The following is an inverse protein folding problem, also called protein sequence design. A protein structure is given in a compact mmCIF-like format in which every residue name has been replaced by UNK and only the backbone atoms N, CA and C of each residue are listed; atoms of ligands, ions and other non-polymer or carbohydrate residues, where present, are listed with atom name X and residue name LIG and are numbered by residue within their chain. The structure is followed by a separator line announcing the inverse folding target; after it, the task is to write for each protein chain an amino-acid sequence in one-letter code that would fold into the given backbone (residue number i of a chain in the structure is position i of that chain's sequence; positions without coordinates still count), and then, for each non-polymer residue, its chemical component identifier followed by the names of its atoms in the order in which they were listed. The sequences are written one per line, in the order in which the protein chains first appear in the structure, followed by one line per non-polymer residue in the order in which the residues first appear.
data_IF_977647770478
#
_entry.id   IF_977647770478
#
_cell.length_a   1.000
_cell.length_b   1.000
_cell.length_c   1.000
_cell.angle_alpha   90.00
_cell.angle_beta   90.00
_cell.angle_gamma   90.00
#
_symmetry.space_group_name_H-M   'P 1'
#
loop_
_entity.id
_entity.type
_entity.pdbx_description
1 polymer ?
#
# COMPACT_ATOMS: atom_id res chain seq x y z
N UNK A 1 2.82 0.52 -15.16
CA UNK A 1 1.57 1.13 -15.44
C UNK A 1 1.17 1.38 -16.44
N UNK A 2 0.20 0.60 -17.60
CA UNK A 2 0.39 0.74 -18.63
C UNK A 2 -1.22 1.77 -18.49
N UNK A 3 -1.74 2.54 -19.31
CA UNK A 3 -2.91 3.28 -19.62
C UNK A 3 -3.64 2.13 -20.20
N UNK A 4 -4.90 2.07 -19.59
CA UNK A 4 -5.90 0.78 -19.89
C UNK A 4 -7.17 1.47 -20.17
N UNK A 5 -7.59 2.92 -20.44
CA UNK A 5 -8.54 3.45 -20.87
C UNK A 5 -8.55 4.88 -20.00
N UNK A 6 -9.89 6.23 -20.47
CA UNK A 6 -10.08 6.73 -19.23
C UNK A 6 -11.40 6.38 -18.68
N UNK A 7 -11.12 7.90 -17.56
CA UNK A 7 -12.42 7.91 -16.80
C UNK A 7 -12.70 9.58 -16.38
N UNK A 8 -13.87 9.37 -15.77
CA UNK A 8 -14.05 11.66 -15.73
C UNK A 8 -14.67 11.51 -13.61
N UNK A 9 -14.73 12.26 -13.37
CA UNK A 9 -15.05 12.75 -12.36
C UNK A 9 -17.03 13.02 -12.63
N UNK A 10 -17.09 14.00 -12.88
CA UNK A 10 -18.85 14.47 -13.61
C UNK A 10 -19.04 14.41 -14.67
N UNK A 11 -20.51 14.46 -15.18
CA UNK A 11 -20.82 14.71 -16.35
C UNK A 11 -21.42 16.39 -15.94
N UNK A 12 -21.82 16.88 -17.18
CA UNK A 12 -22.25 18.19 -17.21
C UNK A 12 -24.21 18.26 -17.42
N UNK A 13 -24.96 18.87 -16.54
CA UNK A 13 -26.15 18.79 -16.86
C UNK A 13 -26.72 19.32 -18.00
N UNK A 14 -27.39 18.55 -18.72
CA UNK A 14 -28.42 18.95 -20.03
C UNK A 14 -27.25 18.45 -21.34
N UNK A 15 -26.18 17.95 -21.02
CA UNK A 15 -24.84 17.51 -22.22
C UNK A 15 -25.06 16.07 -22.23
N UNK A 16 -24.74 16.01 -23.70
CA UNK A 16 -24.90 14.60 -24.09
C UNK A 16 -24.12 13.22 -23.21
N UNK A 17 -22.94 13.53 -22.54
CA UNK A 17 -22.79 12.57 -21.72
C UNK A 17 -23.87 12.01 -20.79
N UNK A 18 -24.23 12.97 -19.93
CA UNK A 18 -25.05 12.71 -19.25
C UNK A 18 -26.58 11.87 -19.80
N UNK A 19 -27.04 12.75 -20.85
CA UNK A 19 -27.72 12.25 -21.71
C UNK A 19 -27.52 10.73 -22.35
N UNK A 20 -26.65 10.45 -22.66
CA UNK A 20 -26.15 8.82 -22.22
C UNK A 20 -26.02 8.07 -21.43
N UNK A 21 -26.08 8.65 -20.56
CA UNK A 21 -26.06 7.86 -18.80
C UNK A 21 -24.54 7.63 -18.60
N UNK A 22 -23.84 8.43 -19.18
CA UNK A 22 -21.96 8.19 -18.87
C UNK A 22 -22.21 8.48 -17.35
N UNK A 23 -21.21 6.91 -16.95
CA UNK A 23 -21.35 7.03 -15.17
C UNK A 23 -19.36 7.68 -14.98
N UNK A 24 -19.84 7.99 -14.03
CA UNK A 24 -18.41 8.46 -13.30
C UNK A 24 -17.86 7.36 -12.93
N UNK A 25 -16.68 7.29 -12.96
CA UNK A 25 -15.63 5.95 -12.97
C UNK A 25 -15.82 4.84 -13.12
N UNK A 26 -16.61 4.81 -14.23
CA UNK A 26 -16.38 3.70 -15.45
C UNK A 26 -14.89 3.87 -16.26
N UNK A 27 -14.51 2.75 -16.74
CA UNK A 27 -13.34 2.86 -18.10
C UNK A 27 -13.86 3.01 -19.25
N UNK A 28 -13.62 3.92 -19.81
CA UNK A 28 -14.12 3.84 -21.13
C UNK A 28 -12.52 3.49 -22.31
N UNK A 29 -12.94 2.79 -23.22
CA UNK A 29 -11.54 1.97 -23.70
C UNK A 29 -11.86 1.67 -25.05
N UNK A 30 -12.95 2.73 -25.72
CA UNK A 30 -12.80 2.76 -27.21
C UNK A 30 -13.91 3.75 -27.29
N UNK A 31 -13.78 4.67 -28.20
CA UNK A 31 -14.21 5.88 -29.10
C UNK A 31 -14.22 5.54 -30.36
N UNK A 32 -15.76 5.66 -30.92
CA UNK A 32 -15.75 5.66 -32.76
C UNK A 32 -15.20 4.17 -32.95
N UNK A 33 -14.85 3.16 -32.38
CA UNK A 33 -14.15 1.62 -32.66
C UNK A 33 -12.17 1.76 -32.61
N UNK A 34 -12.25 2.97 -32.31
CA UNK A 34 -10.57 3.30 -32.40
C UNK A 34 -10.07 3.43 -30.90
N UNK A 35 -9.05 2.77 -30.75
CA UNK A 35 -8.70 2.51 -29.21
C UNK A 35 -8.69 3.51 -28.04
N UNK A 36 -9.03 3.66 -27.01
CA UNK A 36 -8.71 4.61 -26.50
C UNK A 36 -8.22 4.64 -24.98
N UNK A 37 -6.72 4.57 -24.97
CA UNK A 37 -5.92 4.86 -24.06
C UNK A 37 -5.60 5.61 -22.57
N UNK A 38 -5.40 6.72 -23.58
CA UNK A 38 -5.09 8.27 -22.95
C UNK A 38 -6.06 9.00 -23.20
N UNK A 39 -5.93 10.22 -22.32
CA UNK A 39 -6.75 11.49 -22.34
C UNK A 39 -6.43 12.05 -23.48
N UNK A 40 -5.05 11.94 -23.94
CA UNK A 40 -5.07 12.49 -25.04
C UNK A 40 -5.29 11.63 -27.00
N UNK A 41 -5.47 10.53 -26.45
CA UNK A 41 -6.00 9.52 -27.31
C UNK A 41 -7.46 9.82 -27.54
N UNK A 42 -8.58 10.52 -26.65
CA UNK A 42 -9.79 11.32 -26.59
C UNK A 42 -9.72 12.52 -27.12
N UNK A 43 -9.01 13.29 -27.37
CA UNK A 43 -8.64 14.70 -27.21
C UNK A 43 -8.53 14.22 -28.79
N UNK A 44 -7.52 13.36 -29.47
CA UNK A 44 -7.15 13.48 -30.84
C UNK A 44 -8.45 12.68 -31.57
N UNK A 45 -9.22 12.39 -31.24
CA UNK A 45 -10.55 11.54 -32.05
C UNK A 45 -11.86 12.77 -31.36
N UNK A 46 -11.57 13.31 -30.68
CA UNK A 46 -12.25 14.52 -30.72
C UNK A 46 -12.10 15.76 -31.75
N UNK A 47 -11.35 16.08 -32.38
CA UNK A 47 -11.24 16.83 -32.84
C UNK A 47 -11.65 15.97 -34.29
N UNK A 48 -11.21 15.28 -34.88
CA UNK A 48 -12.60 14.55 -36.02
C UNK A 48 -13.77 14.47 -36.13
N UNK A 49 -14.18 14.73 -34.87
CA UNK A 49 -16.20 15.01 -34.47
C UNK A 49 -16.77 16.49 -34.67
N UNK A 50 -17.66 16.05 -36.06
CA UNK A 50 -18.12 17.75 -35.89
C UNK A 50 -19.18 17.48 -34.90
N UNK A 51 -20.09 19.08 -34.91
CA UNK A 51 -21.52 19.55 -33.74
C UNK A 51 -22.27 18.44 -34.43
N UNK A 52 -23.32 17.70 -33.22
CA UNK A 52 -24.59 17.40 -34.18
C UNK A 52 -23.72 15.82 -34.51
N UNK A 53 -22.71 15.72 -34.84
CA UNK A 53 -22.24 13.69 -35.22
C UNK A 53 -22.74 13.20 -33.88
N UNK A 54 -22.62 11.73 -34.66
CA UNK A 54 -23.14 10.96 -33.83
C UNK A 54 -21.84 9.98 -33.25
N UNK A 55 -21.10 9.91 -32.29
CA UNK A 55 -20.36 9.04 -31.90
C UNK A 55 -20.82 8.00 -30.50
N UNK A 56 -20.16 7.09 -30.83
CA UNK A 56 -20.17 5.97 -29.99
C UNK A 56 -18.73 5.78 -28.73
N UNK A 57 -19.14 6.06 -27.86
CA UNK A 57 -18.44 5.44 -26.07
C UNK A 57 -18.22 4.26 -26.18
N UNK A 58 -17.50 3.31 -25.86
CA UNK A 58 -17.63 2.02 -25.07
C UNK A 58 -16.56 1.92 -23.78
N UNK A 59 -16.96 1.32 -23.03
CA UNK A 59 -16.07 0.63 -22.06
C UNK A 59 -16.31 -1.02 -22.13
N UNK A 60 -15.61 -1.76 -21.60
CA UNK A 60 -15.27 -3.20 -21.89
C UNK A 60 -17.02 -3.99 -21.93
N UNK A 61 -17.85 -3.43 -20.74
CA UNK A 61 -19.15 -4.40 -20.82
C UNK A 61 -20.38 -3.22 -21.32
N UNK A 62 -20.11 -2.12 -21.82
CA UNK A 62 -21.38 -1.03 -22.18
C UNK A 62 -20.89 -0.23 -23.21
N UNK A 63 -21.50 -0.30 -24.20
CA UNK A 63 -21.45 0.94 -24.91
C UNK A 63 -22.25 1.97 -25.40
N UNK A 64 -22.41 3.49 -25.51
CA UNK A 64 -23.11 4.58 -25.15
C UNK A 64 -22.99 5.27 -26.64
N UNK A 65 -24.48 5.54 -27.08
CA UNK A 65 -24.35 6.79 -28.45
C UNK A 65 -24.60 7.85 -27.85
N UNK A 66 -23.83 8.88 -28.67
CA UNK A 66 -24.15 10.15 -27.95
C UNK A 66 -23.74 11.28 -29.62
N UNK A 67 -24.76 12.24 -29.53
CA UNK A 67 -24.83 12.90 -30.24
C UNK A 67 -23.62 14.23 -29.74
N UNK A 68 -22.53 14.96 -30.60
CA UNK A 68 -21.70 15.73 -30.15
C UNK A 68 -22.43 17.22 -30.01
N UNK A 69 -22.47 17.84 -28.71
CA UNK A 69 -22.65 19.21 -28.66
C UNK A 69 -21.99 20.23 -28.90
N UNK A 70 -22.28 21.58 -29.08
CA UNK A 70 -21.20 22.60 -28.80
C UNK A 70 -20.64 23.11 -27.97
N UNK A 71 -19.45 23.22 -27.97
CA UNK A 71 -18.51 23.57 -26.37
C UNK A 71 -19.28 25.09 -26.00
N UNK A 72 -19.71 25.08 -24.77
CA UNK A 72 -20.31 26.61 -24.29
C UNK A 72 -19.17 27.81 -23.76
N UNK A 73 -17.63 27.16 -24.56
CA UNK A 73 -16.56 28.21 -24.20
C UNK A 73 -16.09 28.06 -25.78
N UNK A 74 -16.37 27.54 -26.18
CA UNK A 74 -15.44 27.38 -28.12
C UNK A 74 -16.62 27.27 -28.65
N UNK A 75 -17.11 28.43 -29.54
CA UNK A 75 -18.05 28.17 -30.90
C UNK A 75 -17.11 26.90 -31.57
N UNK A 76 -18.24 26.45 -32.25
CA UNK A 76 -17.80 25.32 -33.29
C UNK A 76 -16.83 24.12 -32.53
N UNK A 77 -16.51 24.40 -31.37
CA UNK A 77 -15.53 22.77 -31.21
C UNK A 77 -16.24 21.72 -30.48
N UNK A 78 -16.67 20.47 -30.81
CA UNK A 78 -17.54 19.05 -30.56
C UNK A 78 -17.30 19.32 -28.76
N UNK A 79 -18.10 19.28 -28.29
CA UNK A 79 -18.33 18.70 -26.79
C UNK A 79 -19.58 17.73 -26.11
N UNK A 80 -18.90 17.10 -25.36
CA UNK A 80 -19.47 15.79 -25.31
C UNK A 80 -20.30 16.03 -23.41
N UNK A 81 -19.52 16.96 -22.57
CA UNK A 81 -20.05 17.48 -21.72
C UNK A 81 -19.68 16.25 -20.52
N UNK A 82 -18.18 15.72 -20.38
CA UNK A 82 -17.65 15.34 -19.55
C UNK A 82 -16.37 15.70 -18.57
N UNK A 83 -16.67 16.47 -17.12
CA UNK A 83 -15.33 17.29 -16.33
C UNK A 83 -14.60 16.15 -15.46
N UNK A 84 -13.44 16.92 -15.77
CA UNK A 84 -12.19 16.30 -14.64
C UNK A 84 -12.05 14.92 -15.52
N UNK A 85 -11.55 15.03 -16.63
CA UNK A 85 -11.17 13.67 -17.51
C UNK A 85 -9.74 13.46 -17.07
N UNK A 86 -9.07 11.91 -16.78
CA UNK A 86 -7.80 11.28 -16.31
C UNK A 86 -7.94 10.15 -16.93
N UNK A 87 -6.99 9.82 -17.45
CA UNK A 87 -6.14 8.37 -17.91
C UNK A 87 -6.34 7.37 -16.29
N UNK A 88 -6.83 6.31 -16.47
CA UNK A 88 -6.92 5.16 -15.42
C UNK A 88 -5.33 4.43 -16.07
N UNK A 89 -4.82 4.10 -15.05
CA UNK A 89 -3.57 3.24 -15.18
C UNK A 89 -4.07 1.83 -14.79
N UNK A 90 -3.84 0.75 -15.16
CA UNK A 90 -3.73 -0.54 -14.76
C UNK A 90 -3.24 -0.84 -13.76
N UNK A 91 -2.91 -1.21 -12.82
CA UNK A 91 -1.95 -1.61 -11.18
C UNK A 91 -2.16 -3.34 -11.83
N UNK A 92 -2.39 -3.57 -12.84
CA UNK A 92 -1.81 -5.40 -12.68
C UNK A 92 -0.19 -5.73 -12.62
N UNK A 93 -0.15 -5.42 -11.09
CA UNK A 93 1.18 -6.03 -10.93
C UNK A 93 1.11 -7.94 -11.35
N UNK A 94 1.64 -8.07 -12.31
CA UNK A 94 1.86 -9.51 -12.63
C UNK A 94 1.81 -10.43 -11.52
N UNK A 95 1.07 -11.75 -11.06
CA UNK A 95 1.16 -12.43 -10.51
C UNK A 95 2.78 -12.66 -9.51
N UNK A 96 3.74 -12.22 -10.68
CA UNK A 96 5.18 -12.97 -10.40
C UNK A 96 5.78 -11.69 -9.06
N UNK A 97 5.53 -10.50 -9.62
CA UNK A 97 5.84 -9.19 -8.20
C UNK A 97 4.92 -9.34 -7.21
N UNK A 98 3.84 -9.72 -7.67
CA UNK A 98 2.69 -9.45 -6.06
C UNK A 98 3.73 -10.48 -5.16
N UNK A 99 4.11 -11.93 -6.02
CA UNK A 99 4.50 -13.26 -5.28
C UNK A 99 5.76 -12.33 -5.00
N UNK A 100 6.82 -11.66 -5.41
CA UNK A 100 8.27 -11.58 -5.27
C UNK A 100 8.21 -10.41 -4.19
N UNK A 101 7.59 -9.56 -3.87
CA UNK A 101 6.72 -8.37 -3.06
C UNK A 101 6.59 -9.48 -1.80
N UNK A 102 6.07 -10.15 -1.70
CA UNK A 102 5.41 -11.18 -0.37
C UNK A 102 6.33 -12.12 0.44
N UNK A 103 7.39 -12.34 -0.81
CA UNK A 103 8.38 -13.05 -0.81
C UNK A 103 9.56 -12.23 0.36
N UNK A 104 9.38 -10.86 -0.01
CA UNK A 104 10.34 -9.99 0.26
C UNK A 104 9.85 -9.68 1.84
N UNK A 105 8.44 -9.25 2.07
CA UNK A 105 8.22 -9.64 3.40
C UNK A 105 8.19 -10.30 4.23
N UNK A 106 8.17 -11.57 3.45
CA UNK A 106 8.41 -13.20 4.63
C UNK A 106 10.30 -12.75 4.62
N UNK A 107 10.82 -12.49 3.85
CA UNK A 107 12.26 -12.33 4.47
C UNK A 107 12.89 -11.56 5.18
N UNK A 108 12.12 -10.20 5.44
CA UNK A 108 12.22 -8.87 6.59
C UNK A 108 11.44 -9.60 7.61
N UNK A 109 10.23 -10.16 7.79
CA UNK A 109 9.82 -11.15 9.30
C UNK A 109 10.81 -12.02 9.72
N UNK A 110 11.65 -12.82 8.61
CA UNK A 110 12.35 -13.66 9.26
C UNK A 110 13.71 -12.82 9.59
N UNK A 111 14.18 -12.07 8.82
CA UNK A 111 15.18 -10.73 9.32
C UNK A 111 15.31 -9.97 10.67
N UNK A 112 13.56 -9.96 11.38
CA UNK A 112 13.45 -9.07 12.15
C UNK A 112 13.68 -10.04 13.48
N UNK A 113 13.13 -11.44 13.19
CA UNK A 113 12.61 -12.62 14.47
C UNK A 113 14.26 -12.54 14.46
N UNK A 114 15.31 -13.55 13.51
CA UNK A 114 16.38 -13.87 13.58
C UNK A 114 17.47 -13.49 14.59
N UNK A 115 17.53 -11.92 13.56
CA UNK A 115 18.59 -10.69 14.04
C UNK A 115 17.85 -10.36 15.97
N UNK A 116 16.41 -10.33 16.18
CA UNK A 116 15.89 -10.05 17.43
C UNK A 116 16.33 -11.21 18.49
N UNK A 117 16.69 -12.47 18.48
CA UNK A 117 16.61 -13.28 18.80
C UNK A 117 18.44 -13.32 19.14
N UNK A 118 18.85 -12.87 18.17
CA UNK A 118 20.11 -13.02 17.96
C UNK A 118 20.76 -11.86 19.13
N UNK A 119 20.10 -10.99 18.85
CA UNK A 119 20.64 -9.27 20.09
C UNK A 119 20.07 -9.86 21.24
N UNK A 120 19.08 -10.82 21.35
CA UNK A 120 18.50 -10.94 22.96
C UNK A 120 19.71 -12.33 23.35
N UNK A 121 20.11 -13.00 22.75
CA UNK A 121 21.28 -14.15 23.10
C UNK A 121 22.37 -13.58 23.42
N UNK A 122 22.85 -11.89 22.81
CA UNK A 122 24.25 -11.48 22.85
C UNK A 122 23.99 -10.62 24.52
N UNK A 123 22.75 -10.75 24.98
CA UNK A 123 22.34 -10.01 26.33
C UNK A 123 23.24 -10.86 27.54
N UNK A 124 23.96 -9.88 28.47
CA UNK A 124 24.88 -10.59 29.46
C UNK A 124 23.91 -11.19 30.81
N UNK A 125 23.23 -12.01 30.51
CA UNK A 125 22.97 -12.44 31.17
C UNK A 125 22.84 -14.08 31.10
N UNK A 126 22.97 -14.87 32.23
CA UNK A 126 23.16 -16.25 32.97
C UNK A 126 22.55 -17.17 31.85
N UNK A 127 21.66 -17.66 31.57
CA UNK A 127 20.55 -18.43 30.43
C UNK A 127 20.85 -18.37 29.05
N UNK A 128 21.03 -17.52 28.53
CA UNK A 128 21.48 -17.05 27.34
C UNK A 128 22.78 -16.92 27.31
N UNK A 129 23.57 -17.28 25.61
CA UNK A 129 25.22 -17.79 25.04
C UNK A 129 25.63 -16.18 25.62
N UNK A 130 25.56 -15.12 25.11
CA UNK A 130 26.03 -13.99 25.43
C UNK A 130 26.61 -13.93 27.01
N UNK A 131 25.97 -13.99 27.84
CA UNK A 131 25.88 -14.05 29.71
C UNK A 131 26.77 -15.65 29.70
N UNK A 132 27.09 -16.37 28.93
CA UNK A 132 28.16 -17.42 29.14
C UNK A 132 29.89 -17.01 29.02
N UNK A 133 29.69 -16.75 27.58
CA UNK A 133 30.96 -15.59 26.85
C UNK A 133 31.15 -14.38 27.94
N UNK A 134 30.21 -13.85 28.44
CA UNK A 134 30.79 -12.74 29.29
C UNK A 134 31.36 -13.37 30.83
N UNK A 135 30.85 -13.81 31.09
CA UNK A 135 31.48 -15.09 32.22
C UNK A 135 33.09 -15.11 31.95
N UNK A 136 33.02 -16.14 30.80
CA UNK A 136 34.19 -16.49 30.60
C UNK A 136 35.41 -14.92 30.19
N UNK A 137 34.87 -14.34 29.55
CA UNK A 137 35.36 -12.81 29.21
C UNK A 137 35.92 -12.27 31.17
N UNK A 138 34.92 -12.10 31.54
CA UNK A 138 35.38 -11.29 33.05
C UNK A 138 35.87 -12.23 33.76
N UNK A 139 36.00 -14.16 33.47
CA UNK A 139 36.92 -14.64 34.39
C UNK A 139 38.56 -14.45 33.86
N UNK A 140 38.72 -14.62 32.48
CA UNK A 140 40.00 -13.92 32.34
C UNK A 140 40.58 -12.24 32.41
N UNK A 141 39.65 -11.39 32.28
CA UNK A 141 40.09 -10.14 32.53
C UNK A 141 40.56 -9.84 34.28
N UNK A 142 39.37 -10.29 34.56
CA UNK A 142 39.26 -10.14 36.16
C UNK A 142 40.15 -10.90 37.69
N UNK A 143 40.32 -12.25 37.15
CA UNK A 143 40.74 -13.26 37.26
C UNK A 143 39.13 -14.44 38.14
N UNK A 144 39.49 -15.41 38.10
CA UNK A 144 37.97 -16.30 38.06
C UNK A 144 37.36 -16.03 39.36
N UNK A 145 37.64 -15.32 40.54
CA UNK A 145 36.43 -15.12 41.95
C UNK A 145 35.77 -14.06 41.78
N UNK A 146 36.60 -12.92 41.24
CA UNK A 146 35.98 -11.38 40.98
C UNK A 146 35.05 -11.55 39.66
N UNK A 147 35.73 -11.97 38.63
CA UNK A 147 35.11 -12.20 37.80
C UNK A 147 33.75 -12.78 37.64
N UNK A 148 33.60 -14.03 38.22
CA UNK A 148 32.47 -14.35 38.65
C UNK A 148 31.49 -13.85 39.29
N UNK A 149 31.46 -12.76 39.82
CA UNK A 149 31.28 -12.25 41.15
C UNK A 149 30.38 -10.49 40.24
N UNK A 150 31.43 -10.20 39.34
CA UNK A 150 31.06 -9.05 38.22
C UNK A 150 30.03 -9.82 37.56
N UNK A 151 30.33 -11.09 37.10
CA UNK A 151 29.39 -11.81 35.96
C UNK A 151 27.90 -11.67 36.94
N UNK A 152 28.05 -12.50 37.90
CA UNK A 152 26.86 -12.36 38.37
C UNK A 152 25.78 -10.91 38.61
N UNK A 153 26.80 -9.93 39.62
CA UNK A 153 25.61 -8.88 39.70
C UNK A 153 25.15 -8.10 38.27
N UNK A 154 25.75 -8.46 36.94
CA UNK A 154 25.21 -7.91 36.00
C UNK A 154 24.76 -8.57 35.32
N UNK A 155 24.21 -9.62 35.88
CA UNK A 155 23.11 -11.04 35.00
C UNK A 155 22.39 -10.86 35.92
N UNK A 156 22.57 -10.50 37.25
CA UNK A 156 21.35 -10.05 38.09
C UNK A 156 20.22 -8.74 37.61
N UNK A 157 21.40 -7.70 37.49
CA UNK A 157 20.76 -6.41 37.10
C UNK A 157 20.33 -6.61 35.79
N UNK A 158 20.51 -7.15 35.06
CA UNK A 158 19.79 -7.47 33.52
C UNK A 158 18.43 -8.07 33.63
N UNK A 159 18.57 -9.11 34.87
CA UNK A 159 17.26 -9.85 34.79
C UNK A 159 16.30 -8.98 35.84
N UNK A 160 16.20 -8.38 36.56
CA UNK A 160 15.87 -7.58 36.87
C UNK A 160 15.18 -6.39 36.25
N UNK A 161 15.92 -6.05 35.16
CA UNK A 161 15.78 -4.77 34.61
C UNK A 161 14.29 -5.35 33.32
N UNK A 162 14.89 -6.47 32.59
CA UNK A 162 13.78 -7.27 32.00
C UNK A 162 12.66 -7.57 32.90
N UNK A 163 12.60 -8.14 33.99
CA UNK A 163 11.57 -8.20 35.08
C UNK A 163 10.47 -7.14 34.90
N UNK A 164 11.32 -5.45 35.23
CA UNK A 164 10.94 -4.18 35.36
C UNK A 164 9.78 -3.84 34.18
N UNK A 165 10.71 -4.15 33.30
CA UNK A 165 10.28 -3.76 31.30
C UNK A 165 9.17 -4.56 31.39
N UNK A 166 8.30 -6.23 31.82
CA UNK A 166 7.65 -6.56 31.66
C UNK A 166 6.65 -6.34 32.38
N UNK A 167 6.65 -5.49 33.60
CA UNK A 167 5.20 -4.62 34.57
C UNK A 167 3.98 -4.05 34.19
N UNK A 168 4.25 -3.65 33.16
CA UNK A 168 3.19 -2.84 32.45
C UNK A 168 2.67 -3.66 31.62
N UNK A 169 3.23 -4.86 30.50
CA UNK A 169 2.18 -5.59 30.01
C UNK A 169 1.36 -6.86 30.82
N UNK A 170 2.23 -7.18 32.24
CA UNK A 170 1.58 -8.22 32.94
C UNK A 170 0.71 -7.41 33.67
N UNK A 171 0.61 -5.55 33.84
CA UNK A 171 -0.30 -5.29 34.17
C UNK A 171 -2.00 -4.89 33.24
N UNK A 172 -1.34 -5.00 32.34
CA UNK A 172 -2.33 -4.83 31.15
C UNK A 172 -2.94 -5.85 30.89
N UNK A 173 -2.22 -7.33 30.87
CA UNK A 173 -3.30 -8.34 30.58
C UNK A 173 -4.01 -9.02 31.93
N UNK A 174 -3.72 -8.75 32.95
CA UNK A 174 -4.33 -8.98 34.13
C UNK A 174 -5.53 -8.01 34.23
N UNK A 175 -5.51 -6.67 33.93
CA UNK A 175 -6.84 -5.94 33.80
C UNK A 175 -7.73 -6.33 33.13
N UNK A 176 -6.75 -6.60 31.69
CA UNK A 176 -8.06 -7.48 30.44
C UNK A 176 -8.54 -8.85 31.30
N UNK A 177 -8.09 -9.78 32.04
CA UNK A 177 -8.58 -11.03 32.05
C UNK A 177 -9.70 -11.02 33.57
N UNK A 178 -9.47 -9.65 34.54
CA UNK A 178 -10.34 -9.52 35.46
C UNK A 178 -10.98 -8.91 34.91
N UNK A 179 -11.42 -8.36 34.63
CA UNK A 179 -12.03 -6.81 33.65
C UNK A 179 -13.26 -7.96 32.85
N UNK A 180 -12.83 -8.73 32.20
CA UNK A 180 -13.97 -10.03 31.30
C UNK A 180 -15.04 -10.54 32.29
N UNK A 181 -13.94 -10.84 33.32
CA UNK A 181 -14.85 -11.29 34.76
C UNK A 181 -15.90 -10.96 35.79
N UNK A 182 -16.04 -9.60 35.06
CA UNK A 182 -16.78 -8.26 36.25
C UNK A 182 -17.61 -7.65 35.14
#
# INVERSE_FOLDING_TARGET
YEPEGISFNSVQEGFPAEQAGLKPGEIYTSFNGAPLKTVNDLAAEIEEVEVGEKIVISSETNSYELTAAESPTEEGRPYIGVIGLYTRFNDDNTFLFKSLKWINSLLVVIFILSFGIGMANLLPVGPLDGGRMFNLAMQKIRGPEKGLKIWTKVSLFFLLLILFLLTPIFRSTLQAILGAFS
#
